data_IF_095829984088
#
_entry.id   IF_095829984088
#
_cell.length_a   1.000
_cell.length_b   1.000
_cell.length_c   1.000
_cell.angle_alpha   90.00
_cell.angle_beta   90.00
_cell.angle_gamma   90.00
#
_symmetry.space_group_name_H-M   'P 1'
#
loop_
_entity.id
_entity.type
_entity.pdbx_description
1 polymer ?
#
# COMPACT_ATOMS: atom_id res chain seq x y z
N UNK A 1 -21.57 0.75 -12.94
CA UNK A 1 -21.29 1.99 -12.78
C UNK A 1 -20.25 1.86 -11.55
N UNK A 2 -18.89 2.51 -11.59
CA UNK A 2 -18.15 1.70 -11.03
C UNK A 2 -18.15 2.66 -9.55
N UNK A 3 -18.08 2.06 -7.91
CA UNK A 3 -18.12 2.47 -7.02
C UNK A 3 -17.30 1.50 -5.92
N UNK A 4 -16.77 2.80 -5.07
CA UNK A 4 -15.60 2.08 -4.58
C UNK A 4 -15.75 2.71 -3.14
N UNK A 5 -15.68 1.89 -2.25
CA UNK A 5 -14.99 1.97 -0.34
C UNK A 5 -13.96 2.31 -0.82
N UNK A 6 -13.51 3.22 0.30
CA UNK A 6 -12.37 4.07 0.66
C UNK A 6 -11.72 4.21 2.00
N UNK A 7 -10.22 3.52 2.17
CA UNK A 7 -10.45 3.81 3.13
C UNK A 7 -8.22 4.02 3.48
N UNK A 8 -8.02 4.95 4.35
CA UNK A 8 -7.07 4.64 4.78
C UNK A 8 -6.24 4.82 6.15
N UNK A 9 -5.17 5.34 6.52
CA UNK A 9 -4.95 5.87 7.95
C UNK A 9 -5.25 4.76 9.00
N UNK A 10 -5.62 3.43 8.83
CA UNK A 10 -5.65 2.50 10.00
C UNK A 10 -5.16 2.20 11.08
N UNK A 11 -3.91 2.36 10.42
CA UNK A 11 -3.12 1.77 11.45
C UNK A 11 -3.01 0.64 12.33
N UNK A 12 -3.19 -0.33 12.09
CA UNK A 12 -3.64 -1.70 12.39
C UNK A 12 -2.60 -2.27 13.02
N UNK A 13 -1.11 -1.87 12.79
CA UNK A 13 0.24 -2.32 14.02
C UNK A 13 -0.54 -1.99 14.92
N UNK A 14 -0.67 -0.74 15.89
CA UNK A 14 -0.61 0.09 16.90
C UNK A 14 -1.64 0.70 17.57
N UNK A 15 -2.54 -0.10 18.40
CA UNK A 15 -2.15 -1.85 18.60
C UNK A 15 -2.39 -2.32 17.68
N UNK A 16 -2.18 -4.04 17.55
CA UNK A 16 -1.97 -5.15 16.86
C UNK A 16 -3.84 -5.27 16.95
N UNK A 17 -4.40 -5.06 15.45
CA UNK A 17 -5.81 -4.85 15.32
C UNK A 17 -6.31 -5.56 13.88
N UNK A 18 -5.29 -6.44 13.36
CA UNK A 18 -5.47 -7.24 11.94
C UNK A 18 -7.01 -7.86 12.32
N UNK A 19 -6.63 -8.57 13.16
CA UNK A 19 -7.96 -9.82 13.32
C UNK A 19 -9.00 -8.80 14.02
N UNK A 20 -9.28 -8.27 14.24
CA UNK A 20 -10.20 -7.44 14.89
C UNK A 20 -11.03 -6.01 14.15
N UNK A 21 -10.46 -5.83 12.79
CA UNK A 21 -10.97 -4.64 12.69
C UNK A 21 -11.86 -5.24 10.81
N UNK A 22 -13.02 -5.39 11.13
CA UNK A 22 -14.24 -5.56 9.91
C UNK A 22 -14.28 -4.85 8.95
N UNK A 23 -14.11 -5.20 8.05
CA UNK A 23 -14.43 -3.57 6.70
C UNK A 23 -15.59 -4.62 5.87
N UNK A 24 -16.80 -4.28 6.67
CA UNK A 24 -18.15 -4.69 6.05
C UNK A 24 -18.14 -4.01 3.90
N UNK A 25 -18.43 -5.09 3.35
CA UNK A 25 -18.63 -4.90 1.87
C UNK A 25 -19.53 -3.69 1.40
N UNK A 26 -19.27 -2.41 1.06
CA UNK A 26 -20.29 -1.81 0.74
C UNK A 26 -20.20 -1.49 -0.75
N UNK A 27 -18.79 -1.85 -1.34
CA UNK A 27 -18.44 -1.69 -2.82
C UNK A 27 -17.95 -3.01 -3.50
N UNK A 28 -18.17 -3.02 -4.98
CA UNK A 28 -17.17 -3.96 -5.17
C UNK A 28 -15.59 -3.82 -5.16
N UNK A 29 -15.21 -3.07 -5.39
CA UNK A 29 -14.03 -1.82 -5.43
C UNK A 29 -13.96 -1.32 -4.03
N UNK A 30 -12.80 -2.06 -2.83
CA UNK A 30 -12.07 -1.40 -2.15
C UNK A 30 -10.85 -1.04 -2.31
N UNK A 31 -10.65 0.34 -1.80
CA UNK A 31 -9.10 1.21 -2.02
C UNK A 31 -8.60 1.05 -0.82
N UNK A 32 -7.62 0.73 0.04
CA UNK A 32 -6.62 0.50 0.69
C UNK A 32 -5.39 1.29 0.69
N UNK A 33 -5.68 2.79 0.70
CA UNK A 33 -4.78 3.93 0.59
C UNK A 33 -3.50 4.46 1.14
N UNK A 34 -3.01 3.57 2.14
CA UNK A 34 -1.64 3.68 2.72
C UNK A 34 -1.83 3.60 4.27
N UNK A 35 -1.11 3.52 4.92
CA UNK A 35 -0.93 3.69 6.70
C UNK A 35 -1.98 2.90 7.16
N UNK A 36 -2.16 1.45 6.16
CA UNK A 36 -2.99 0.55 6.82
C UNK A 36 -2.35 -0.76 7.89
N UNK A 37 -1.46 -1.07 8.12
CA UNK A 37 -0.63 -1.62 8.69
C UNK A 37 0.97 -2.19 8.35
N UNK A 38 1.44 -2.38 9.39
CA UNK A 38 3.25 -2.55 9.20
C UNK A 38 3.92 -3.32 7.82
N UNK A 39 4.03 -3.85 6.76
CA UNK A 39 4.80 -4.82 5.71
C UNK A 39 5.62 -6.07 6.55
N UNK A 40 6.23 -5.46 7.80
CA UNK A 40 6.84 -6.26 8.46
C UNK A 40 5.85 -7.45 9.12
N UNK A 41 4.23 -7.13 9.60
CA UNK A 41 4.01 -7.87 10.45
C UNK A 41 3.24 -8.88 9.34
N UNK A 42 2.83 -9.88 9.54
CA UNK A 42 2.44 -11.14 8.85
C UNK A 42 0.40 -10.96 9.50
N UNK A 43 0.19 -10.35 9.95
CA UNK A 43 -1.12 -9.88 10.36
C UNK A 43 -1.62 -8.96 9.25
N UNK A 44 -0.84 -7.98 8.24
CA UNK A 44 -1.22 -7.36 7.03
C UNK A 44 -1.96 -8.16 6.56
N UNK A 45 -1.01 -9.31 5.96
CA UNK A 45 -1.26 -9.89 5.02
C UNK A 45 -2.34 -11.01 5.07
N UNK A 46 -2.26 -11.39 6.60
CA UNK A 46 -3.88 -11.78 6.61
C UNK A 46 -5.03 -11.26 6.78
N UNK A 47 -4.92 -9.91 6.92
CA UNK A 47 -5.72 -8.72 6.80
C UNK A 47 -6.32 -8.54 5.42
N UNK A 48 -5.48 -8.40 4.84
CA UNK A 48 -5.83 -8.31 3.08
C UNK A 48 -6.25 -9.70 2.47
N UNK A 49 -5.85 -10.97 2.63
CA UNK A 49 -6.45 -11.69 2.48
C UNK A 49 -7.58 -11.68 2.54
N UNK A 50 -8.28 -11.47 3.68
CA UNK A 50 -9.52 -11.68 4.70
C UNK A 50 -10.78 -10.74 3.73
N UNK A 51 -10.19 -9.58 3.25
CA UNK A 51 -10.82 -8.63 2.18
C UNK A 51 -10.86 -9.37 0.86
N UNK A 52 -10.24 -10.54 0.46
CA UNK A 52 -10.43 -10.87 -0.93
C UNK A 52 -11.46 -12.00 -0.69
N UNK A 53 -12.11 -12.46 0.49
CA UNK A 53 -12.55 -13.41 0.94
C UNK A 53 -14.38 -12.84 0.57
N UNK A 54 -14.43 -11.37 0.35
CA UNK A 54 -15.19 -10.73 0.47
C UNK A 54 -15.95 -9.46 -0.56
N UNK A 55 -14.46 -8.47 -1.35
CA UNK A 55 -14.65 -8.25 -1.65
C UNK A 55 -13.95 -7.86 -3.18
N UNK A 56 -14.42 -7.87 -4.34
CA UNK A 56 -14.13 -8.14 -5.88
C UNK A 56 -13.25 -7.56 -5.97
N UNK A 57 -12.57 -6.51 -5.61
CA UNK A 57 -11.37 -5.95 -6.19
C UNK A 57 -10.76 -5.08 -4.93
N UNK A 58 -9.67 -5.64 -4.43
CA UNK A 58 -8.53 -4.52 -3.56
C UNK A 58 -7.93 -4.03 -4.17
N UNK A 59 -7.74 -2.84 -3.63
CA UNK A 59 -6.88 -1.99 -4.50
C UNK A 59 -5.70 -1.56 -3.52
N UNK A 60 -4.46 -1.53 -3.15
CA UNK A 60 -3.76 -1.59 -2.14
C UNK A 60 -2.63 0.04 -2.60
N UNK A 61 -2.16 0.78 -1.98
CA UNK A 61 -1.28 1.24 -2.05
C UNK A 61 -0.66 1.22 -1.00
N UNK A 62 0.81 1.96 -0.91
CA UNK A 62 1.86 1.53 0.65
C UNK A 62 1.40 3.40 0.81
N UNK A 63 1.47 4.05 2.40
CA UNK A 63 2.06 4.67 3.07
C UNK A 63 2.88 4.82 3.14
N UNK A 64 4.13 5.71 4.64
CA UNK A 64 5.14 5.51 5.07
C UNK A 64 5.05 4.34 6.09
N UNK A 65 4.07 4.32 6.75
CA UNK A 65 3.88 3.20 8.22
C UNK A 65 3.91 1.73 7.64
N UNK A 66 3.88 1.37 5.93
CA UNK A 66 4.14 -0.19 5.70
C UNK A 66 5.70 -0.19 5.58
N UNK A 67 6.52 0.20 5.55
CA UNK A 67 8.14 0.10 5.35
C UNK A 67 8.69 0.48 7.36
N UNK A 68 7.95 1.15 7.69
CA UNK A 68 8.58 1.16 9.32
C UNK A 68 9.63 -0.33 10.15
N UNK A 69 10.51 0.12 10.58
CA UNK A 69 11.48 -0.70 11.11
C UNK A 69 11.70 -2.10 10.33
N UNK A 70 11.82 -1.50 8.92
CA UNK A 70 12.37 -2.49 7.55
C UNK A 70 12.93 -1.51 6.93
N UNK A 71 12.90 -1.48 5.23
CA UNK A 71 13.31 -0.55 4.11
C UNK A 71 12.25 -0.21 3.24
N UNK A 72 12.11 0.57 2.74
CA UNK A 72 11.02 0.53 1.67
C UNK A 72 10.99 -0.25 0.34
N UNK A 73 12.28 -0.71 0.02
CA UNK A 73 12.28 -2.15 -0.57
C UNK A 73 11.97 -2.89 -0.16
N UNK A 74 12.23 -3.13 0.73
CA UNK A 74 11.44 -4.68 1.60
C UNK A 74 9.95 -4.65 1.48
N UNK A 75 9.65 -3.90 2.35
CA UNK A 75 8.31 -3.90 2.52
C UNK A 75 7.41 -3.33 0.65
N UNK A 76 7.71 -3.07 -0.04
CA UNK A 76 7.56 -3.19 -2.15
C UNK A 76 7.95 -5.05 -1.84
N UNK A 77 8.51 -5.31 -2.16
CA UNK A 77 9.13 -6.43 -2.10
C UNK A 77 7.93 -7.49 -1.46
N UNK A 78 7.61 -7.78 -0.72
CA UNK A 78 6.56 -8.03 0.17
C UNK A 78 5.20 -8.29 -0.54
N UNK A 79 4.61 -7.05 -0.25
CA UNK A 79 3.51 -6.90 -0.73
C UNK A 79 3.03 -7.16 -2.34
N UNK A 80 4.48 -7.07 -3.26
CA UNK A 80 4.79 -7.64 -4.81
C UNK A 80 4.43 -9.07 -4.35
N UNK A 81 5.28 -9.44 -4.01
CA UNK A 81 5.20 -11.16 -3.20
C UNK A 81 4.17 -11.77 -3.19
N UNK A 82 3.02 -11.14 -2.34
CA UNK A 82 1.41 -11.14 -1.73
C UNK A 82 0.78 -11.18 -3.16
N UNK A 83 1.24 -10.16 -3.63
CA UNK A 83 -0.13 -9.74 -5.17
C UNK A 83 0.67 -11.29 -5.95
N UNK A 84 1.19 -11.53 -6.50
CA UNK A 84 1.66 -12.25 -7.47
C UNK A 84 1.38 -13.69 -6.95
N UNK A 85 1.63 -13.99 -5.10
CA UNK A 85 1.06 -15.40 -4.78
C UNK A 85 -0.65 -15.15 -4.89
N UNK A 86 -1.39 -14.74 -4.92
CA UNK A 86 -2.88 -14.31 -5.12
C UNK A 86 -3.23 -14.38 -6.50
N UNK A 87 -2.83 -13.87 -6.97
CA UNK A 87 -2.48 -13.58 -8.70
C UNK A 87 -2.70 -15.18 -9.11
N UNK A 88 -1.27 -15.95 -8.84
CA UNK A 88 -1.09 -17.30 -8.95
C UNK A 88 -2.31 -18.47 -8.84
N UNK A 89 -2.88 -18.27 -7.34
CA UNK A 89 -3.87 -18.76 -6.61
C UNK A 89 -4.61 -18.83 -7.66
N UNK A 90 -5.70 -17.52 -8.07
CA UNK A 90 -6.72 -17.10 -9.01
C UNK A 90 -7.08 -18.10 -10.26
N UNK A 91 -5.28 -17.89 -10.54
CA UNK A 91 -5.32 -18.26 -12.28
C UNK A 91 -5.56 -20.44 -12.26
N UNK A 92 -4.93 -20.97 -10.87
CA UNK A 92 -4.78 -22.27 -10.84
C UNK A 92 -5.45 -22.86 -9.98
N UNK A 93 -6.16 -22.34 -8.96
CA UNK A 93 -6.28 -23.00 -7.82
C UNK A 93 -7.73 -22.67 -7.42
N UNK A 94 -8.22 -21.18 -7.07
CA UNK A 94 -9.50 -21.28 -7.11
C UNK A 94 -9.90 -20.15 -7.66
N UNK A 95 -10.74 -20.66 -8.51
CA UNK A 95 -11.63 -19.23 -9.40
C UNK A 95 -12.55 -18.28 -8.24
N UNK A 96 -12.56 -18.48 -7.35
CA UNK A 96 -13.51 -18.33 -6.23
C UNK A 96 -12.62 -16.07 -5.55
N UNK A 97 -11.16 -16.86 -5.72
CA UNK A 97 -10.49 -15.64 -5.08
C UNK A 97 -10.62 -14.49 -5.83
N UNK A 98 -10.53 -13.32 -5.13
CA UNK A 98 -10.72 -12.20 -6.21
C UNK A 98 -9.68 -11.41 -6.18
N UNK A 99 -9.70 -10.16 -6.98
CA UNK A 99 -8.54 -9.65 -7.02
C UNK A 99 -7.24 -9.17 -6.79
N UNK A 100 -6.11 -9.08 -6.26
CA UNK A 100 -5.24 -7.35 -5.50
C UNK A 100 -4.89 -7.08 -6.52
N UNK A 101 -4.36 -5.86 -6.34
CA UNK A 101 -3.93 -4.70 -6.94
C UNK A 101 -2.82 -4.16 -6.32
N UNK A 102 -1.77 -4.38 -6.39
CA UNK A 102 -0.88 -3.39 -5.77
C UNK A 102 -0.50 -1.85 -6.72
N UNK A 103 -1.08 -1.00 -5.99
CA UNK A 103 -1.09 -0.10 -6.61
C UNK A 103 0.02 0.93 -7.05
N UNK A 104 1.46 0.62 -7.27
CA UNK A 104 3.04 1.20 -7.38
C UNK A 104 3.37 1.67 -8.44
N UNK A 105 2.95 2.62 -8.85
CA UNK A 105 2.97 3.11 -10.24
C UNK A 105 2.38 2.19 -11.15
N UNK A 106 0.91 1.86 -10.85
CA UNK A 106 0.38 1.48 -11.47
C UNK A 106 -0.72 1.32 -12.30
N UNK A 107 -1.58 1.00 -13.26
CA UNK A 107 -2.93 1.20 -14.19
C UNK A 107 -3.71 -0.12 -14.25
N UNK A 108 -4.78 0.64 -13.47
CA UNK A 108 -5.95 -0.02 -13.26
C UNK A 108 -7.34 0.39 -14.34
N UNK A 109 -7.79 -0.54 -15.35
CA UNK A 109 -8.62 -0.20 -15.84
C UNK A 109 -9.89 -0.66 -15.12
N UNK A 110 -10.98 -0.05 -14.58
CA UNK A 110 -12.40 -0.82 -14.16
C UNK A 110 -13.53 -1.03 -14.86
N UNK A 111 -13.66 -0.12 -16.19
CA UNK A 111 -14.85 -0.22 -17.43
C UNK A 111 -13.45 0.52 -18.71
N UNK A 112 -14.46 0.38 -19.58
CA UNK A 112 -13.80 1.38 -20.85
C UNK A 112 -13.58 2.64 -21.09
N UNK A 113 -14.30 3.03 -19.59
CA UNK A 113 -14.32 4.65 -19.44
C UNK A 113 -13.96 4.97 -18.23
N UNK A 114 -13.48 3.62 -17.27
CA UNK A 114 -12.89 4.05 -15.69
C UNK A 114 -11.84 3.56 -15.44
N UNK A 115 -10.57 4.55 -15.32
CA UNK A 115 -9.12 3.88 -15.10
C UNK A 115 -9.12 4.62 -13.95
N UNK A 116 -8.10 3.73 -12.99
CA UNK A 116 -7.28 4.13 -11.91
C UNK A 116 -5.69 4.04 -11.83
N UNK A 117 -5.15 4.96 -11.46
CA UNK A 117 -3.84 4.99 -11.58
C UNK A 117 -3.30 4.97 -10.14
N UNK A 118 -2.40 4.47 -9.50
CA UNK A 118 -1.57 4.57 -7.71
C UNK A 118 -0.54 4.58 -8.06
N UNK A 119 0.42 5.74 -7.55
CA UNK A 119 1.80 5.43 -7.03
C UNK A 119 1.31 6.38 -5.45
N UNK A 120 2.73 6.45 -5.25
CA UNK A 120 3.04 7.23 -3.98
C UNK A 120 4.10 8.52 -4.51
N UNK A 121 3.58 9.60 -4.25
CA UNK A 121 4.30 10.61 -4.51
C UNK A 121 5.33 11.35 -3.61
N UNK A 122 6.70 11.76 -3.94
CA UNK A 122 7.24 12.28 -2.66
C UNK A 122 6.98 13.96 -3.25
N UNK A 123 7.48 14.39 -1.99
CA UNK A 123 8.20 15.52 -2.34
C UNK A 123 9.24 16.68 -1.96
N UNK A 124 9.54 17.05 -3.04
CA UNK A 124 10.88 17.38 -3.25
C UNK A 124 11.37 18.55 -2.24
N UNK A 125 12.69 18.15 -1.51
CA UNK A 125 12.98 19.12 -0.34
C UNK A 125 14.37 20.01 -0.42
N UNK A 126 14.19 21.11 0.08
CA UNK A 126 14.93 22.48 -0.55
C UNK A 126 16.31 22.18 0.04
N UNK A 127 17.20 22.74 0.72
CA UNK A 127 18.31 22.80 0.87
C UNK A 127 18.16 23.43 2.60
N UNK A 128 17.25 24.60 2.22
CA UNK A 128 16.64 24.91 3.85
C UNK A 128 15.80 24.27 4.34
N UNK A 129 15.16 23.19 3.94
CA UNK A 129 14.19 22.33 4.77
C UNK A 129 14.50 21.25 4.80
N UNK A 130 15.92 20.83 4.65
CA UNK A 130 16.70 19.22 5.09
C UNK A 130 16.55 19.37 6.54
N UNK A 131 17.20 20.04 7.07
CA UNK A 131 17.64 19.97 8.80
C UNK A 131 16.33 19.86 9.36
N UNK A 132 15.39 20.81 8.98
CA UNK A 132 13.58 20.56 9.37
C UNK A 132 12.92 19.49 9.65
N UNK A 133 12.79 18.89 8.44
CA UNK A 133 12.03 17.70 7.79
C UNK A 133 12.66 16.71 8.48
N UNK A 134 13.95 16.32 8.22
CA UNK A 134 15.05 15.15 8.90
C UNK A 134 14.80 15.08 10.18
N UNK A 135 15.23 15.74 10.99
CA UNK A 135 14.87 15.79 12.40
C UNK A 135 13.44 15.58 12.57
N UNK A 136 11.91 16.44 11.56
CA UNK A 136 10.92 16.39 11.91
C UNK A 136 10.31 15.00 11.95
N UNK A 137 10.44 14.14 10.80
CA UNK A 137 9.44 13.24 10.72
C UNK A 137 10.42 11.97 11.16
N UNK A 138 9.48 10.83 11.50
CA UNK A 138 9.93 9.53 11.69
C UNK A 138 10.28 8.68 10.77
N UNK A 139 9.79 8.77 9.80
CA UNK A 139 10.36 7.93 9.01
C UNK A 139 11.61 7.89 8.43
N UNK A 140 12.39 8.92 8.28
CA UNK A 140 13.99 9.16 8.71
C UNK A 140 14.66 8.10 9.73
N UNK A 141 14.32 8.10 10.64
CA UNK A 141 14.32 7.07 12.05
C UNK A 141 13.59 5.81 12.08
N UNK A 142 12.63 5.59 11.48
CA UNK A 142 11.95 4.10 11.43
C UNK A 142 12.41 3.58 10.33
N UNK A 143 12.70 3.88 9.37
CA UNK A 143 12.62 3.02 7.50
C UNK A 143 13.78 3.25 7.30
N UNK A 144 14.72 1.97 7.15
CA UNK A 144 16.08 1.58 7.01
C UNK A 144 16.18 2.36 5.68
N UNK A 145 17.67 2.99 5.77
CA UNK A 145 18.22 3.45 4.63
C UNK A 145 17.35 4.58 4.06
N UNK A 146 16.62 5.23 4.41
CA UNK A 146 15.69 6.09 3.94
C UNK A 146 16.53 7.39 4.32
N UNK A 147 17.30 8.00 3.36
CA UNK A 147 17.91 9.41 4.09
C UNK A 147 16.84 10.64 3.24
N UNK A 148 17.33 11.70 3.56
CA UNK A 148 16.83 13.18 2.80
C UNK A 148 17.08 12.48 1.16
N UNK A 149 18.40 12.67 0.85
CA UNK A 149 19.04 12.42 -0.27
C UNK A 149 17.65 11.07 -1.22
N UNK A 150 17.61 9.99 -0.40
CA UNK A 150 17.09 8.87 -1.03
C UNK A 150 15.39 8.88 -1.26
N UNK A 151 14.98 10.04 -0.24
CA UNK A 151 13.71 10.46 -0.49
C UNK A 151 13.45 11.63 -1.59
N UNK A 152 14.42 13.15 -2.17
CA UNK A 152 13.97 13.22 -3.00
C UNK A 152 15.13 12.40 -4.37
N UNK A 153 15.65 11.91 -4.13
CA UNK A 153 15.86 10.97 -5.59
C UNK A 153 14.05 9.83 -5.92
N UNK A 154 13.65 9.71 -5.01
CA UNK A 154 12.36 8.84 -5.35
C UNK A 154 11.23 10.38 -5.73
N UNK A 155 11.11 11.49 -5.52
CA UNK A 155 10.69 12.40 -6.02
C UNK A 155 11.17 12.86 -7.59
N UNK A 156 12.66 12.62 -7.72
CA UNK A 156 12.22 12.58 -9.53
C UNK A 156 12.25 11.19 -10.32
N UNK A 157 12.21 10.49 -9.50
CA UNK A 157 12.08 9.23 -10.21
C UNK A 157 10.09 9.27 -10.37
N UNK A 158 9.81 10.10 -9.60
CA UNK A 158 8.33 10.35 -9.87
C UNK A 158 7.65 10.89 -11.22
N UNK A 159 9.34 11.53 -11.78
CA UNK A 159 9.06 12.55 -12.61
C UNK A 159 8.81 12.52 -14.34
N UNK A 160 9.41 11.08 -13.90
CA UNK A 160 10.54 10.14 -15.44
C UNK A 160 9.37 8.95 -15.89
#
# INVERSE_FOLDING_TARGET
MACFQILSDLHLESPKAYGLFDIPPQAPYLALLGDIGNAKDHGLFTFLEAQLHKIRVVLYLLGNHEPHHSSRATAREKIQDFSDTINQKRAHEDRQMRQFVFMDQTRYDITADVTVLGCTLYSRLSKEQEMRVSFGLNDFYHIDDWTVEAHCNAHEADRT
#
